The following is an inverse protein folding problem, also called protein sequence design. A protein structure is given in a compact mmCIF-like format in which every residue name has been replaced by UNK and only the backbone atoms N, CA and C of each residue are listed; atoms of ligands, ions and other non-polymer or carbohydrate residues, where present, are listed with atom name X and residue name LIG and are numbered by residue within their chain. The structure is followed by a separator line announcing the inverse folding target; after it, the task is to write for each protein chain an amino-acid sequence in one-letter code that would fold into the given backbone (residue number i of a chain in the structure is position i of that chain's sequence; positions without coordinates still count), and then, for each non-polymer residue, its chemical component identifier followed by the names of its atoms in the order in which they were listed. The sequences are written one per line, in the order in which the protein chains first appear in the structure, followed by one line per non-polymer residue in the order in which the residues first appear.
data_IF_862262775887
#
_entry.id   IF_862262775887
#
_cell.length_a   1.000
_cell.length_b   1.000
_cell.length_c   1.000
_cell.angle_alpha   90.00
_cell.angle_beta   90.00
_cell.angle_gamma   90.00
#
_symmetry.space_group_name_H-M   'P 1'
#
loop_
_entity.id
_entity.type
_entity.pdbx_description
1 polymer ?
#
# COMPACT_ATOMS: atom_id res chain seq x y z
N UNK A 1 27.01 -10.29 -8.01
CA UNK A 1 25.72 -9.06 -8.17
C UNK A 1 26.14 -8.03 -9.04
N UNK A 2 24.97 -7.99 -10.44
CA UNK A 2 25.21 -6.82 -11.45
C UNK A 2 25.33 -5.64 -10.20
N UNK A 3 25.63 -4.56 -11.04
CA UNK A 3 25.54 -2.95 -10.54
C UNK A 3 24.02 -2.96 -11.08
N UNK A 4 23.34 -2.46 -10.05
CA UNK A 4 21.68 -2.51 -10.18
C UNK A 4 21.78 -1.13 -11.69
N UNK A 5 20.58 -1.38 -12.52
CA UNK A 5 20.30 0.17 -13.36
C UNK A 5 19.33 0.47 -12.56
N UNK A 6 19.53 1.72 -12.67
CA UNK A 6 19.01 2.85 -12.02
C UNK A 6 18.21 3.74 -13.08
N UNK A 7 17.14 5.21 -11.98
CA UNK A 7 16.88 5.53 -13.24
C UNK A 7 17.92 6.88 -14.28
N UNK A 8 16.93 7.20 -15.73
CA UNK A 8 17.73 7.73 -16.26
C UNK A 8 17.91 9.22 -15.84
N UNK A 9 19.09 9.40 -16.46
CA UNK A 9 20.08 10.57 -15.93
C UNK A 9 19.52 11.69 -16.08
N UNK A 10 18.79 12.43 -15.29
CA UNK A 10 17.95 13.72 -15.33
C UNK A 10 19.27 15.01 -15.74
N UNK A 11 19.99 15.11 -15.93
CA UNK A 11 21.26 15.89 -16.51
C UNK A 11 21.17 15.55 -17.85
N UNK A 12 20.73 13.82 -18.39
CA UNK A 12 21.22 14.09 -19.70
C UNK A 12 19.39 14.28 -20.61
N UNK A 13 18.81 13.22 -20.03
CA UNK A 13 17.27 13.35 -20.45
C UNK A 13 16.52 13.86 -19.50
N UNK A 14 15.97 15.39 -19.75
CA UNK A 14 14.97 15.97 -18.75
C UNK A 14 13.83 15.54 -18.69
N UNK A 15 13.61 15.79 -17.52
CA UNK A 15 12.34 15.01 -16.85
C UNK A 15 11.19 14.29 -17.49
N UNK A 16 10.59 16.02 -18.36
CA UNK A 16 9.75 15.58 -18.76
C UNK A 16 9.51 14.57 -20.63
N UNK A 17 10.85 13.91 -20.54
CA UNK A 17 11.20 13.31 -22.05
C UNK A 17 11.09 11.74 -21.04
N UNK A 18 10.81 10.54 -22.09
CA UNK A 18 11.39 9.48 -21.73
C UNK A 18 9.87 8.56 -21.63
N UNK A 19 9.75 7.09 -21.52
CA UNK A 19 8.78 7.11 -20.91
C UNK A 19 8.43 6.69 -19.29
N UNK A 20 7.09 6.28 -19.64
CA UNK A 20 6.54 7.16 -17.99
C UNK A 20 6.51 5.58 -17.44
N UNK A 21 7.44 5.31 -16.86
CA UNK A 21 7.90 4.31 -15.74
C UNK A 21 8.14 5.18 -14.66
N UNK A 22 7.46 4.35 -13.20
CA UNK A 22 7.81 4.65 -11.78
C UNK A 22 9.38 5.64 -11.92
N UNK A 23 9.81 6.60 -11.08
CA UNK A 23 10.80 6.95 -10.76
C UNK A 23 11.43 7.37 -12.29
N UNK A 24 11.22 6.67 -13.13
CA UNK A 24 11.82 6.77 -14.24
C UNK A 24 12.26 5.45 -14.23
N UNK A 25 12.50 4.31 -13.99
CA UNK A 25 13.12 3.21 -13.35
C UNK A 25 13.02 2.69 -14.38
N UNK A 26 14.04 1.45 -14.79
CA UNK A 26 13.86 0.16 -15.85
C UNK A 26 12.60 -0.27 -15.66
N UNK A 27 11.85 -0.93 -16.78
CA UNK A 27 10.67 -2.10 -17.13
C UNK A 27 11.24 -3.12 -16.32
N UNK A 28 10.69 -4.10 -15.88
CA UNK A 28 10.77 -5.39 -15.79
C UNK A 28 11.54 -6.36 -16.68
N UNK A 29 11.35 -6.06 -17.85
CA UNK A 29 12.20 -6.62 -19.23
C UNK A 29 13.51 -6.22 -19.44
N UNK A 30 13.92 -5.10 -18.61
CA UNK A 30 15.23 -4.00 -18.77
C UNK A 30 16.20 -4.81 -17.92
N UNK A 31 15.44 -5.57 -16.99
CA UNK A 31 16.55 -6.37 -15.77
C UNK A 31 16.22 -7.70 -15.76
N UNK A 32 17.18 -8.06 -15.27
CA UNK A 32 17.71 -9.54 -15.34
C UNK A 32 16.71 -10.30 -14.45
N UNK A 33 16.88 -9.79 -13.20
CA UNK A 33 15.99 -9.70 -11.42
C UNK A 33 15.75 -8.84 -10.75
N UNK A 34 14.55 -8.15 -10.25
CA UNK A 34 14.54 -6.94 -9.27
C UNK A 34 14.54 -7.36 -7.74
N UNK A 35 14.80 -6.73 -7.28
CA UNK A 35 14.52 -7.14 -5.63
C UNK A 35 13.77 -6.45 -5.01
N UNK A 36 13.15 -5.13 -6.09
CA UNK A 36 11.93 -4.54 -5.61
C UNK A 36 10.80 -4.67 -7.02
N UNK A 37 10.10 -4.98 -7.22
CA UNK A 37 8.55 -4.67 -8.37
C UNK A 37 8.24 -3.36 -7.81
N UNK A 38 7.77 -2.27 -8.87
CA UNK A 38 6.87 -1.06 -8.41
C UNK A 38 5.75 -2.06 -9.01
N UNK A 39 4.12 -2.30 -9.04
CA UNK A 39 3.43 -2.58 -9.22
C UNK A 39 2.48 -1.53 -9.21
N UNK A 40 1.61 -1.34 -11.01
CA UNK A 40 0.29 -0.40 -10.00
C UNK A 40 -0.74 -1.41 -10.30
N UNK A 41 -2.13 -0.99 -9.43
CA UNK A 41 -3.29 -1.95 -9.74
C UNK A 41 -4.46 -0.62 -10.16
N UNK A 42 -4.81 -0.50 -11.70
CA UNK A 42 -5.37 0.10 -11.56
C UNK A 42 -7.33 0.01 -11.53
N UNK A 43 -7.61 -0.03 -10.10
CA UNK A 43 -8.89 -0.82 -9.59
C UNK A 43 -9.85 0.26 -8.39
N UNK A 44 -10.77 0.42 -8.76
CA UNK A 44 -11.95 1.06 -8.19
C UNK A 44 -13.13 0.61 -8.22
N UNK A 45 -13.39 -0.72 -8.52
CA UNK A 45 -14.64 -0.86 -8.13
C UNK A 45 -15.41 -1.10 -6.62
N UNK A 46 -14.62 -0.93 -6.08
CA UNK A 46 -15.18 -1.30 -4.54
C UNK A 46 -15.37 -0.20 -3.62
N UNK A 47 -15.12 0.87 -4.31
CA UNK A 47 -15.43 2.13 -3.97
C UNK A 47 -17.25 2.28 -3.62
N UNK A 48 -17.47 3.02 -2.76
CA UNK A 48 -18.99 2.84 -2.02
C UNK A 48 -19.42 4.91 -2.44
N UNK A 49 -18.65 5.65 -2.70
CA UNK A 49 -18.91 7.22 -2.86
C UNK A 49 -18.18 7.91 -4.07
N UNK A 50 -17.19 7.93 -4.30
CA UNK A 50 -16.27 8.55 -5.59
C UNK A 50 -15.64 7.54 -5.89
N UNK A 51 -15.60 7.45 -7.42
CA UNK A 51 -14.63 6.86 -8.46
C UNK A 51 -13.48 7.29 -8.99
N UNK A 52 -12.69 7.48 -9.26
CA UNK A 52 -11.64 7.62 -9.94
C UNK A 52 -10.21 6.99 -9.40
N UNK A 53 -9.95 6.07 -8.34
CA UNK A 53 -8.80 5.82 -8.18
C UNK A 53 -8.09 4.80 -8.86
N UNK A 54 -8.89 4.46 -10.27
CA UNK A 54 -8.26 3.22 -11.50
C UNK A 54 -7.12 4.05 -11.88
N UNK A 55 -7.26 5.61 -12.44
CA UNK A 55 -6.41 6.32 -12.88
C UNK A 55 -5.15 6.93 -12.35
N UNK A 56 -5.18 6.51 -10.13
CA UNK A 56 -3.79 6.92 -9.87
C UNK A 56 -2.50 6.09 -10.33
N UNK A 57 -2.59 4.63 -10.63
CA UNK A 57 -1.07 4.65 -11.11
C UNK A 57 -0.31 5.24 -11.95
N UNK A 58 -1.02 5.48 -13.04
CA UNK A 58 -0.71 6.37 -14.23
C UNK A 58 -0.19 7.49 -14.04
N UNK A 59 -1.10 8.57 -12.96
CA UNK A 59 -0.82 9.68 -12.57
C UNK A 59 0.71 10.09 -11.29
N UNK A 60 0.37 9.14 -10.50
CA UNK A 60 1.92 8.38 -9.82
C UNK A 60 3.03 8.32 -10.54
N UNK A 61 2.99 7.86 -11.98
CA UNK A 61 3.89 7.25 -12.41
C UNK A 61 4.45 8.83 -13.23
N UNK A 62 3.52 9.40 -13.56
CA UNK A 62 3.30 10.55 -14.45
C UNK A 62 4.41 11.91 -13.07
N UNK A 63 3.60 11.78 -12.44
CA UNK A 63 4.45 12.69 -11.43
C UNK A 63 5.56 12.32 -10.51
N UNK A 64 6.00 11.00 -9.95
CA UNK A 64 7.26 10.61 -9.95
C UNK A 64 8.69 10.91 -10.57
N UNK A 65 8.53 11.11 -12.42
CA UNK A 65 9.42 12.01 -12.67
C UNK A 65 10.58 13.33 -12.23
N UNK A 66 9.95 13.88 -11.07
CA UNK A 66 10.62 14.52 -10.04
C UNK A 66 11.29 13.68 -9.05
N UNK A 67 11.52 12.67 -8.74
CA UNK A 67 12.07 12.25 -7.63
C UNK A 67 13.73 12.27 -7.97
N UNK A 68 14.48 12.05 -6.92
CA UNK A 68 15.92 12.30 -6.81
C UNK A 68 16.87 10.73 -6.18
N UNK A 69 17.53 10.38 -7.02
CA UNK A 69 18.21 9.30 -6.20
C UNK A 69 18.59 8.94 -4.88
N UNK A 70 18.68 10.28 -4.17
CA UNK A 70 19.43 10.33 -2.79
C UNK A 70 18.29 11.04 -2.22
N UNK A 71 18.74 10.00 -1.27
CA UNK A 71 17.34 11.09 0.08
C UNK A 71 18.30 11.53 1.24
N UNK A 72 17.91 12.84 1.67
CA UNK A 72 19.14 13.40 2.47
C UNK A 72 18.85 13.25 3.68
N UNK A 73 17.77 12.88 4.45
CA UNK A 73 17.48 12.69 5.62
C UNK A 73 17.62 11.36 5.97
N UNK A 74 18.08 10.26 5.18
CA UNK A 74 18.63 9.31 5.25
C UNK A 74 20.19 8.40 5.02
N UNK A 75 20.56 9.81 4.18
CA UNK A 75 22.08 9.22 3.47
C UNK A 75 22.17 8.15 2.67
N UNK A 76 20.85 7.97 1.73
CA UNK A 76 20.94 6.33 1.11
C UNK A 76 20.65 7.09 -0.21
N UNK A 77 20.83 6.24 -1.19
CA UNK A 77 20.87 5.95 -2.47
C UNK A 77 20.43 4.33 -2.79
N UNK A 78 18.59 4.10 -2.84
CA UNK A 78 18.00 3.12 -2.85
C UNK A 78 18.37 2.27 -4.19
N UNK A 79 18.32 3.23 -5.50
CA UNK A 79 18.57 2.90 -7.05
C UNK A 79 20.19 2.21 -7.05
N UNK A 80 20.81 3.05 -6.54
CA UNK A 80 22.20 2.07 -6.52
C UNK A 80 23.03 1.15 -5.28
N UNK A 81 21.92 0.04 -4.15
CA UNK A 81 22.26 -0.80 -3.67
C UNK A 81 20.96 -1.67 -3.67
N UNK A 82 20.06 -1.45 -4.65
CA UNK A 82 18.97 -2.33 -4.95
C UNK A 82 18.25 -2.17 -6.00
N UNK A 83 18.43 -3.63 -7.18
CA UNK A 83 17.89 -2.97 -8.55
C UNK A 83 16.21 -3.41 -8.06
N UNK A 84 16.12 -2.07 -8.49
CA UNK A 84 14.27 -1.80 -8.96
C UNK A 84 13.69 -1.62 -10.31
N UNK A 85 12.80 -2.31 -10.39
CA UNK A 85 12.37 -1.92 -11.65
C UNK A 85 10.37 -1.95 -11.91
N UNK A 86 9.81 -1.14 -12.81
CA UNK A 86 8.48 -1.24 -13.02
C UNK A 86 8.04 -2.29 -13.36
N UNK A 87 6.77 -2.90 -13.06
CA UNK A 87 6.40 -4.17 -13.35
C UNK A 87 5.23 -3.98 -14.56
N UNK A 88 5.04 -2.22 -14.65
CA UNK A 88 3.56 -2.17 -15.25
C UNK A 88 2.18 -2.25 -14.17
N UNK A 89 1.39 -2.49 -15.05
CA UNK A 89 0.08 -2.63 -14.10
C UNK A 89 -0.36 -4.18 -14.15
N UNK A 90 -1.17 -4.74 -12.95
CA UNK A 90 -1.67 -5.89 -13.45
C UNK A 90 -3.58 -5.18 -13.84
N UNK A 91 -3.36 -6.40 -14.64
CA UNK A 91 -4.83 -6.15 -15.56
C UNK A 91 -5.81 -6.95 -14.82
N UNK A 92 -6.86 -5.69 -13.94
CA UNK A 92 -8.06 -6.33 -13.39
C UNK A 92 -8.79 -6.52 -13.96
N UNK A 93 -10.43 -7.10 -13.69
CA UNK A 93 -11.61 -6.98 -14.28
C UNK A 93 -12.45 -5.85 -13.39
N UNK A 94 -12.91 -4.85 -14.42
CA UNK A 94 -13.15 -3.53 -13.95
C UNK A 94 -14.52 -3.69 -13.19
N UNK A 95 -15.63 -5.25 -13.90
CA UNK A 95 -16.81 -4.91 -13.68
C UNK A 95 -17.03 -6.51 -13.21
N UNK A 96 -16.06 -7.17 -12.87
CA UNK A 96 -16.31 -8.51 -11.46
C UNK A 96 -15.38 -8.31 -10.60
N UNK A 97 -15.28 -7.61 -9.24
CA UNK A 97 -14.65 -7.55 -8.01
C UNK A 97 -13.62 -8.92 -7.49
N UNK A 98 -14.91 -10.15 -7.47
CA UNK A 98 -13.93 -11.45 -7.19
C UNK A 98 -13.07 -12.03 -8.11
N UNK A 99 -12.99 -11.93 -9.68
CA UNK A 99 -12.43 -12.22 -10.58
C UNK A 99 -11.08 -10.95 -10.71
N UNK A 100 -11.38 -9.79 -10.29
CA UNK A 100 -10.19 -8.56 -9.96
C UNK A 100 -9.34 -8.98 -8.76
N UNK A 101 -9.63 -9.52 -7.71
CA UNK A 101 -9.33 -9.73 -6.56
C UNK A 101 -8.19 -11.24 -6.82
N UNK A 102 -8.98 -12.32 -7.28
CA UNK A 102 -8.38 -13.45 -7.62
C UNK A 102 -6.86 -13.08 -8.79
N UNK A 103 -6.92 -12.15 -9.51
CA UNK A 103 -6.93 -12.00 -11.04
C UNK A 103 -5.14 -10.86 -9.73
N UNK A 104 -5.32 -10.43 -8.68
CA UNK A 104 -4.60 -9.37 -8.61
C UNK A 104 -3.63 -10.79 -7.08
N UNK A 105 -4.35 -11.53 -6.81
CA UNK A 105 -3.51 -12.54 -5.92
C UNK A 105 -2.71 -13.34 -6.44
N UNK A 106 -3.00 -14.18 -7.77
CA UNK A 106 -2.23 -14.97 -8.48
C UNK A 106 -0.97 -14.02 -9.19
N UNK A 107 -1.36 -13.06 -9.36
CA UNK A 107 0.11 -11.87 -9.73
C UNK A 107 0.88 -11.73 -8.89
N UNK A 108 0.36 -11.18 -7.32
CA UNK A 108 1.11 -11.01 -6.53
C UNK A 108 1.89 -12.49 -6.09
N UNK A 109 1.67 -13.61 -5.83
CA UNK A 109 1.69 -14.87 -5.85
C UNK A 109 2.88 -14.92 -6.80
N UNK A 110 2.80 -14.32 -8.39
CA UNK A 110 4.01 -14.93 -8.83
C UNK A 110 5.16 -14.14 -8.70
N UNK A 111 5.35 -12.47 -8.03
CA UNK A 111 5.96 -12.12 -7.65
C UNK A 111 6.64 -12.46 -6.22
N UNK A 112 5.86 -12.83 -5.49
CA UNK A 112 6.55 -13.58 -3.92
C UNK A 112 7.35 -14.93 -4.46
N UNK A 113 6.95 -15.44 -5.76
CA UNK A 113 7.83 -16.82 -5.69
C UNK A 113 9.39 -16.52 -5.79
N UNK A 114 9.67 -15.50 -6.29
CA UNK A 114 11.07 -15.22 -6.85
C UNK A 114 12.27 -14.22 -5.85
N UNK A 115 11.10 -14.27 -4.24
CA UNK A 115 11.84 -13.54 -3.52
C UNK A 115 12.07 -12.20 -3.80
N UNK A 116 10.50 -11.83 -4.84
CA UNK A 116 10.68 -9.97 -5.56
C UNK A 116 9.68 -9.06 -4.23
N UNK A 117 10.10 -8.43 -3.49
CA UNK A 117 9.36 -7.44 -2.92
C UNK A 117 8.69 -6.75 -3.87
N UNK A 118 7.38 -6.37 -3.46
CA UNK A 118 6.29 -5.43 -4.14
C UNK A 118 6.20 -4.32 -3.70
N UNK A 119 5.72 -3.26 -4.19
CA UNK A 119 5.78 -1.70 -3.66
C UNK A 119 4.58 -1.86 -4.88
N UNK A 120 3.16 -1.96 -4.16
CA UNK A 120 1.96 -1.66 -4.76
C UNK A 120 1.65 -0.35 -5.01
N UNK A 121 1.25 0.53 -6.23
CA UNK A 121 0.43 1.92 -6.74
C UNK A 121 -0.78 1.41 -7.14
N UNK A 122 -1.80 1.65 -5.80
CA UNK A 122 -3.03 1.29 -5.80
C UNK A 122 -3.97 2.26 -6.69
N UNK A 123 -5.32 1.42 -6.94
CA UNK A 123 -6.66 2.59 -6.69
C UNK A 123 -6.92 2.51 -5.44
N UNK A 124 -8.33 1.69 -5.45
CA UNK A 124 -8.91 1.73 -3.79
C UNK A 124 -8.61 0.46 -3.04
N UNK A 125 -8.69 0.82 -1.68
CA UNK A 125 -8.40 -0.06 -0.65
C UNK A 125 -8.62 -1.82 -0.88
N UNK A 126 -9.72 -1.92 -1.38
CA UNK A 126 -9.79 -3.31 -1.65
C UNK A 126 -8.79 -4.37 -2.26
N UNK A 127 -7.74 -3.50 -2.81
CA UNK A 127 -6.56 -4.09 -3.24
C UNK A 127 -5.69 -4.70 -2.19
N UNK A 128 -5.66 -4.63 -0.97
CA UNK A 128 -5.20 -4.53 0.36
C UNK A 128 -5.16 -6.37 0.37
N UNK A 129 -6.38 -6.49 0.53
CA UNK A 129 -6.98 -7.98 0.63
C UNK A 129 -6.13 -9.28 0.16
N UNK A 130 -5.87 -8.99 -1.32
CA UNK A 130 -5.01 -10.07 -2.39
C UNK A 130 -3.42 -9.81 -2.13
N UNK A 131 -3.44 -8.97 -1.67
CA UNK A 131 -2.12 -8.20 -1.35
C UNK A 131 -1.53 -8.90 -0.38
N UNK A 132 -2.48 -8.78 0.85
CA UNK A 132 -2.43 -9.06 1.87
C UNK A 132 -2.21 -10.80 2.49
N UNK A 133 -3.10 -11.35 1.83
CA UNK A 133 -3.19 -13.36 1.34
C UNK A 133 -1.75 -13.85 0.80
N UNK A 134 -0.75 -12.78 -0.41
CA UNK A 134 0.47 -13.10 -1.04
C UNK A 134 1.19 -12.69 0.12
N UNK A 135 1.39 -11.75 0.96
CA UNK A 135 2.61 -11.90 2.13
C UNK A 135 2.33 -12.98 2.64
N UNK A 136 0.77 -12.86 3.53
CA UNK A 136 1.01 -14.50 4.39
C UNK A 136 0.95 -15.55 4.17
N UNK A 137 1.10 -15.85 3.29
CA UNK A 137 1.45 -16.91 2.15
C UNK A 137 3.13 -17.21 2.29
N UNK A 138 4.16 -16.27 2.25
CA UNK A 138 5.35 -16.23 2.50
C UNK A 138 5.55 -16.18 3.50
N UNK A 139 5.05 -15.40 4.21
CA UNK A 139 5.76 -15.11 6.07
C UNK A 139 4.82 -15.76 7.37
N UNK A 140 3.97 -16.22 6.78
CA UNK A 140 2.33 -16.57 8.02
C UNK A 140 1.69 -14.99 8.46
N UNK A 141 1.01 -15.26 9.24
CA UNK A 141 0.18 -13.97 9.98
C UNK A 141 1.30 -12.70 9.97
N UNK A 142 1.05 -11.55 9.22
CA UNK A 142 1.80 -10.79 9.07
C UNK A 142 1.39 -9.52 10.01
N UNK A 143 2.03 -8.49 10.67
CA UNK A 143 1.63 -7.30 11.36
C UNK A 143 1.29 -6.48 10.49
N UNK A 144 0.42 -5.51 10.83
CA UNK A 144 -0.24 -4.62 9.46
C UNK A 144 0.23 -2.72 10.26
N UNK A 145 0.63 -1.96 9.62
CA UNK A 145 0.85 -0.65 9.69
C UNK A 145 0.00 -0.01 8.98
N UNK A 146 -1.30 0.05 9.07
CA UNK A 146 -2.50 1.41 8.55
C UNK A 146 -2.32 2.57 8.31
N UNK A 147 -2.03 3.56 7.52
CA UNK A 147 -1.98 4.71 7.96
C UNK A 147 -2.89 5.40 6.94
N UNK A 148 -4.18 5.84 7.49
CA UNK A 148 -5.61 5.76 6.90
C UNK A 148 -6.63 6.79 7.97
N UNK A 149 -7.37 7.69 7.47
CA UNK A 149 -8.51 8.22 7.94
C UNK A 149 -9.41 7.46 8.76
N UNK A 150 -9.77 6.32 8.00
CA UNK A 150 -10.83 5.15 8.34
C UNK A 150 -10.17 3.75 8.52
N UNK A 151 -11.13 2.88 9.21
CA UNK A 151 -10.64 1.84 9.91
C UNK A 151 -10.18 0.41 9.37
N UNK A 152 -11.85 0.35 7.58
CA UNK A 152 -11.43 -0.48 6.63
C UNK A 152 -11.53 -2.07 7.04
N UNK A 153 -12.39 -2.14 8.44
CA UNK A 153 -12.71 -3.28 9.13
C UNK A 153 -13.90 -3.66 9.41
N UNK A 154 -14.87 -2.77 8.45
CA UNK A 154 -16.49 -3.11 8.24
C UNK A 154 -16.78 -4.28 7.92
N UNK A 155 -17.88 -4.67 8.06
CA UNK A 155 -18.39 -6.35 7.51
C UNK A 155 -18.62 -5.99 5.88
N UNK A 156 -19.66 -5.33 5.71
CA UNK A 156 -20.69 -5.47 4.83
C UNK A 156 -20.89 -3.82 4.51
N UNK A 157 -21.02 -3.93 3.25
CA UNK A 157 -21.70 -2.37 2.71
C UNK A 157 -23.30 -3.03 1.56
N UNK A 158 -24.14 -2.83 2.27
CA UNK A 158 -25.07 -3.26 1.45
C UNK A 158 -25.66 -4.08 1.09
N UNK A 159 -24.78 -5.34 1.98
CA UNK A 159 -24.40 -6.86 1.53
C UNK A 159 -23.71 -7.01 0.82
N UNK A 160 -22.65 -6.63 -0.27
CA UNK A 160 -21.76 -6.38 -0.57
C UNK A 160 -20.49 -6.86 0.53
N UNK A 161 -19.27 -8.00 0.05
CA UNK A 161 -18.79 -8.68 1.33
C UNK A 161 -17.23 -7.82 0.62
N UNK A 162 -16.73 -7.51 -0.21
CA UNK A 162 -15.51 -6.78 -0.62
C UNK A 162 -15.76 -4.99 -1.10
N UNK A 163 -15.27 -4.31 -0.79
CA UNK A 163 -15.51 -2.88 -0.80
C UNK A 163 -14.21 -2.53 -0.14
N UNK A 164 -14.19 -1.43 -0.49
CA UNK A 164 -12.74 -0.71 0.01
C UNK A 164 -12.81 -0.42 1.92
N UNK A 165 -13.79 -0.53 2.59
CA UNK A 165 -14.04 -0.50 3.98
C UNK A 165 -14.05 -1.66 3.99
N UNK A 166 -13.64 -3.00 4.09
CA UNK A 166 -14.13 -4.58 4.24
C UNK A 166 -12.33 -5.25 4.42
N UNK A 167 -11.23 -4.89 3.78
CA UNK A 167 -10.03 -5.58 3.33
C UNK A 167 -9.51 -5.93 4.33
N UNK A 168 -9.12 -5.10 5.96
CA UNK A 168 -8.59 -6.21 6.77
C UNK A 168 -10.01 -6.70 7.69
N UNK A 169 -10.94 -6.26 7.62
CA UNK A 169 -11.96 -7.65 8.59
C UNK A 169 -11.65 -8.56 7.93
N UNK A 170 -11.70 -8.74 6.46
CA UNK A 170 -11.29 -10.05 5.57
C UNK A 170 -10.26 -10.83 6.05
N UNK A 171 -9.06 -10.05 5.48
CA UNK A 171 -7.70 -10.37 6.39
C UNK A 171 -7.88 -10.85 7.88
N UNK A 172 -8.52 -10.66 8.64
CA UNK A 172 -8.54 -10.96 10.10
C UNK A 172 -9.62 -12.35 10.15
N UNK A 173 -10.18 -12.42 9.45
CA UNK A 173 -10.96 -13.48 9.31
C UNK A 173 -10.63 -15.01 8.48
N UNK A 174 -9.67 -14.04 7.40
CA UNK A 174 -8.79 -15.38 7.03
C UNK A 174 -7.46 -15.81 7.65
N UNK A 175 -7.85 -15.37 8.79
CA UNK A 175 -6.32 -15.50 9.79
C UNK A 175 -4.83 -15.07 9.18
N UNK A 176 -4.81 -14.25 8.17
CA UNK A 176 -3.55 -12.81 7.45
C UNK A 176 -2.54 -12.14 8.49
N UNK A 177 -3.41 -12.35 9.49
CA UNK A 177 -2.91 -10.65 10.51
C UNK A 177 -2.31 -11.10 11.82
N UNK A 178 -1.69 -10.93 12.21
CA UNK A 178 -0.74 -11.01 13.67
C UNK A 178 -1.42 -10.12 14.45
N UNK A 179 -2.68 -10.27 15.16
CA UNK A 179 -3.44 -9.58 16.02
C UNK A 179 -2.67 -8.49 16.93
N UNK A 180 -1.52 -9.26 17.66
CA UNK A 180 -0.78 -8.84 18.22
C UNK A 180 0.01 -7.43 17.76
N UNK A 181 0.03 -7.48 16.39
CA UNK A 181 0.84 -6.18 15.88
C UNK A 181 0.16 -5.89 14.71
N UNK A 182 -1.07 -4.99 14.54
CA UNK A 182 -1.72 -4.68 13.79
C UNK A 182 -1.94 -3.22 14.31
N UNK A 183 -1.99 -2.09 13.92
CA UNK A 183 -1.63 -0.99 13.90
C UNK A 183 -2.13 0.20 12.80
N UNK A 184 -3.50 0.79 13.42
CA UNK A 184 -4.16 2.18 12.64
C UNK A 184 -3.72 3.42 13.34
N UNK A 185 -3.23 4.03 12.11
CA UNK A 185 -2.44 5.78 12.20
C UNK A 185 -3.32 6.50 11.65
N UNK A 186 -3.58 7.62 12.42
CA UNK A 186 -4.41 8.82 11.57
C UNK A 186 -5.97 8.86 11.84
N UNK A 187 -6.56 7.46 11.91
CA UNK A 187 -7.54 7.37 12.52
C UNK A 187 -8.79 8.96 13.16
N UNK A 188 -9.82 9.47 12.24
CA UNK A 188 -10.59 10.54 12.43
C UNK A 188 -11.90 10.26 11.86
N UNK A 189 -12.59 11.22 11.95
CA UNK A 189 -14.11 11.49 11.32
C UNK A 189 -15.22 10.48 11.84
N UNK A 190 -16.21 10.75 11.70
CA UNK A 190 -17.53 10.24 12.40
C UNK A 190 -17.61 8.43 12.11
N UNK A 191 -18.02 8.03 13.11
CA UNK A 191 -18.30 6.06 12.90
C UNK A 191 -19.86 6.25 12.60
N UNK A 192 -20.37 4.66 12.62
CA UNK A 192 -21.38 4.48 12.21
C UNK A 192 -22.25 4.14 13.73
N UNK A 193 -21.38 3.41 14.53
CA UNK A 193 -21.60 2.67 15.86
C UNK A 193 -20.15 3.12 16.24
N UNK A 194 -20.23 2.85 18.12
CA UNK A 194 -19.37 2.57 18.50
C UNK A 194 -19.17 1.15 18.94
N UNK A 195 -19.94 0.07 17.97
CA UNK A 195 -19.15 -1.59 17.83
C UNK A 195 -18.10 -1.42 16.87
N UNK A 196 -18.11 -0.07 15.90
CA UNK A 196 -17.14 -0.21 15.22
C UNK A 196 -15.48 -0.35 15.72
N UNK A 197 -15.25 0.22 17.22
CA UNK A 197 -14.24 0.23 17.26
C UNK A 197 -14.03 -1.02 18.32
N UNK A 198 -15.22 -1.73 18.67
CA UNK A 198 -14.89 -3.30 19.28
C UNK A 198 -14.15 -4.04 18.67
N UNK A 199 -15.00 -4.37 17.11
CA UNK A 199 -14.96 -5.26 16.24
C UNK A 199 -13.74 -5.10 15.62
N UNK A 200 -13.21 -4.05 15.37
CA UNK A 200 -11.49 -3.72 15.19
C UNK A 200 -10.74 -4.02 15.63
N UNK A 201 -10.81 -3.78 17.14
CA UNK A 201 -10.08 -4.98 18.42
C UNK A 201 -10.13 -5.86 18.40
N UNK A 202 -11.29 -6.33 18.40
CA UNK A 202 -11.55 -7.79 18.44
C UNK A 202 -11.08 -8.18 17.36
N UNK A 203 -10.46 -7.98 16.01
CA UNK A 203 -9.46 -8.34 15.19
C UNK A 203 -7.99 -8.44 15.26
N UNK A 204 -7.77 -7.10 16.28
CA UNK A 204 -6.41 -6.96 17.08
C UNK A 204 -5.46 -5.98 16.72
N UNK A 205 -6.80 -4.86 15.89
CA UNK A 205 -6.24 -3.19 15.97
C UNK A 205 -5.54 -2.55 17.09
N UNK A 206 -4.43 -1.98 16.79
CA UNK A 206 -4.79 -0.90 17.70
C UNK A 206 -4.80 0.96 17.38
N UNK A 207 -5.53 1.76 17.97
CA UNK A 207 -5.81 2.63 17.07
C UNK A 207 -4.66 4.14 17.31
N UNK A 208 -3.98 4.74 16.88
CA UNK A 208 -3.63 6.35 17.15
C UNK A 208 -4.45 7.33 15.96
N UNK A 209 -5.20 8.05 16.73
CA UNK A 209 -6.63 9.14 16.36
C UNK A 209 -5.46 10.11 15.71
N UNK A 210 -5.92 11.16 15.02
CA UNK A 210 -5.66 12.51 14.69
C UNK A 210 -5.06 13.32 16.10
N UNK A 211 -6.41 13.16 16.53
CA UNK A 211 -6.57 13.87 17.74
C UNK A 211 -5.31 13.64 18.82
N UNK A 212 -4.64 12.17 18.86
CA UNK A 212 -3.63 11.71 19.38
C UNK A 212 -2.15 12.55 19.29
N UNK A 213 -2.27 13.13 17.83
CA UNK A 213 -0.99 14.10 17.52
C UNK A 213 -1.39 15.31 18.49
N UNK A 214 -2.26 15.84 18.60
CA UNK A 214 -2.48 17.43 19.75
C UNK A 214 -1.53 17.16 20.47
N UNK A 215 -1.81 15.95 21.21
CA UNK A 215 -1.38 16.29 22.88
C UNK A 215 -0.46 15.06 23.42
N UNK A 216 0.35 14.39 21.86
CA UNK A 216 1.25 13.48 21.77
C UNK A 216 2.26 13.91 21.45
N UNK A 217 3.67 13.39 21.46
CA UNK A 217 4.68 14.14 20.90
C UNK A 217 5.10 13.53 19.83
N UNK A 218 5.31 13.33 18.18
CA UNK A 218 6.03 12.74 17.26
C UNK A 218 6.41 11.09 17.87
N UNK A 219 7.64 11.59 18.48
CA UNK A 219 8.60 10.47 19.25
C UNK A 219 8.06 9.70 19.75
N UNK A 220 6.78 9.92 20.79
CA UNK A 220 6.17 8.63 21.78
C UNK A 220 5.41 7.94 20.63
N UNK A 221 4.90 8.59 19.89
CA UNK A 221 4.12 8.06 18.84
C UNK A 221 4.87 7.14 18.04
N UNK A 222 5.77 7.55 17.28
CA UNK A 222 6.87 6.36 16.65
C UNK A 222 7.30 5.08 17.51
N UNK A 223 7.55 6.01 19.08
CA UNK A 223 8.02 4.72 20.13
C UNK A 223 6.55 3.55 20.20
N UNK A 224 6.05 3.99 20.16
CA UNK A 224 4.27 3.18 20.35
C UNK A 224 4.19 2.43 18.97
N UNK A 225 4.47 3.05 17.97
CA UNK A 225 4.29 2.19 16.52
C UNK A 225 5.12 1.19 16.73
N UNK A 226 6.60 1.42 16.89
CA UNK A 226 7.47 0.33 17.08
C UNK A 226 7.25 -0.94 18.13
N UNK A 227 6.90 -0.29 19.49
CA UNK A 227 6.29 -1.21 20.41
C UNK A 227 5.15 -1.97 20.01
N UNK A 228 4.08 -1.54 19.30
CA UNK A 228 3.12 -2.89 18.60
C UNK A 228 3.77 -3.46 17.67
N UNK A 229 4.46 -2.84 16.27
CA UNK A 229 4.78 -4.02 15.31
C UNK A 229 5.68 -4.71 15.81
N UNK A 230 6.77 -4.62 16.84
CA UNK A 230 7.53 -5.39 17.46
C UNK A 230 8.82 -5.75 16.41
N UNK A 231 9.27 -6.87 16.51
CA UNK A 231 10.09 -7.42 15.73
C UNK A 231 9.21 -8.51 14.72
N UNK A 232 9.54 -8.58 13.34
CA UNK A 232 9.25 -9.63 12.02
C UNK A 232 9.08 -9.03 10.91
N UNK A 233 7.94 -9.19 9.79
CA UNK A 233 7.57 -8.87 8.92
C UNK A 233 6.53 -8.24 8.92
N UNK A 234 6.31 -6.77 8.25
CA UNK A 234 5.69 -5.96 8.52
C UNK A 234 4.94 -5.26 7.01
N UNK A 235 3.66 -5.55 6.78
CA UNK A 235 3.25 -4.92 5.66
C UNK A 235 2.41 -3.13 6.03
N UNK A 236 2.83 -2.50 5.47
CA UNK A 236 2.35 -0.95 5.09
C UNK A 236 1.28 -1.00 4.07
N UNK A 237 0.62 -0.89 4.65
CA UNK A 237 -0.77 0.14 4.10
C UNK A 237 -0.95 1.71 4.23
N UNK A 238 -0.82 2.19 3.03
CA UNK A 238 -1.22 3.47 3.17
C UNK A 238 -2.31 4.35 2.56
N UNK A 239 -3.01 4.97 2.91
CA UNK A 239 -4.32 5.64 2.15
C UNK A 239 -3.78 6.76 2.42
N UNK A 240 -4.13 7.75 1.16
CA UNK A 240 -3.82 8.99 0.82
C UNK A 240 -4.70 9.68 1.77
N UNK A 241 -5.79 9.59 1.93
CA UNK A 241 -6.75 10.33 3.11
C UNK A 241 -6.77 10.18 4.23
N UNK A 242 -5.04 9.85 5.04
CA UNK A 242 -4.23 10.06 6.30
C UNK A 242 -4.14 10.91 6.06
N UNK A 243 -4.00 12.09 5.34
CA UNK A 243 -3.43 13.61 5.02
C UNK A 243 -4.88 14.37 5.48
N UNK A 244 -4.64 15.32 5.52
CA UNK A 244 -5.38 16.76 5.04
C UNK A 244 -5.49 16.86 4.01
N UNK A 245 -7.44 17.03 3.49
CA UNK A 245 -7.78 17.58 2.29
C UNK A 245 -7.05 18.33 1.58
N UNK A 246 -6.26 19.60 2.48
CA UNK A 246 -5.67 20.57 1.75
C UNK A 246 -4.35 20.17 1.01
N UNK A 247 -4.04 18.88 1.24
CA UNK A 247 -2.51 18.39 1.02
C UNK A 247 -2.89 17.12 0.11
N UNK A 248 -4.03 16.34 0.53
CA UNK A 248 -4.31 15.07 -0.86
C UNK A 248 -6.24 15.58 -0.98
N UNK A 249 -6.39 16.09 -1.98
CA UNK A 249 -7.51 16.81 -2.24
C UNK A 249 -8.65 15.73 -3.40
N UNK A 250 -7.24 14.86 -3.59
CA UNK A 250 -7.82 13.54 -4.89
C UNK A 250 -7.44 12.50 -4.22
N UNK A 251 -8.48 12.31 -3.29
CA UNK A 251 -8.98 11.29 -2.80
C UNK A 251 -10.09 10.23 -2.60
#
# INVERSE_FOLDING_TARGET
MSTPIGPVDATQVPRFAGPATFARLPRLDEVTSPDVAVVGVPFDTGVSYRPGARFGPAHVRASSKLLRPYHPGLDVSPFAVQQVADAGDVAVNPFDIEEAIGTLEQAAHGFAADDVRLLTIGGDPTIALPLLRAAARRHGPIGVLHLDAHLDTWDTYFGAAYTHGTPFRRAGEEGLLDPERCLHMGIRGPLYAPSDLRDDRAIGFQVVTADNYQDTTMAAIVERMRARLGAGPVYVSVDIDVLDPAHAPGT
#
